data_IF_782310980031
#
_entry.id   IF_782310980031
#
_cell.length_a   1.000
_cell.length_b   1.000
_cell.length_c   1.000
_cell.angle_alpha   90.00
_cell.angle_beta   90.00
_cell.angle_gamma   90.00
#
_symmetry.space_group_name_H-M   'P 1'
#
loop_
_entity.id
_entity.type
_entity.pdbx_description
1 polymer ?
#
# COMPACT_ATOMS: atom_id res chain seq x y z
N UNK A 1 0.03 31.60 0.62
CA UNK A 1 -1.14 30.23 -0.78
C UNK A 1 -0.54 29.87 -1.46
N UNK A 2 -0.52 28.32 -1.18
CA UNK A 2 -0.42 27.32 -2.78
C UNK A 2 -1.71 27.68 -3.48
N UNK A 3 -1.70 28.37 -4.50
CA UNK A 3 -2.77 28.27 -5.83
C UNK A 3 -3.01 26.94 -6.21
N UNK A 4 -2.19 26.31 -6.31
CA UNK A 4 -1.99 25.14 -7.21
C UNK A 4 -2.16 23.83 -5.87
N UNK A 5 -2.89 24.38 -4.93
CA UNK A 5 -3.73 23.91 -4.28
C UNK A 5 -3.26 22.96 -2.81
N UNK A 6 -2.32 22.93 -2.61
CA UNK A 6 -1.58 21.99 -2.10
C UNK A 6 -0.75 22.95 -0.95
N UNK A 7 -0.65 22.60 0.71
CA UNK A 7 0.14 23.04 1.67
C UNK A 7 1.02 21.85 1.80
N UNK A 8 2.37 22.00 1.53
CA UNK A 8 3.42 21.13 1.66
C UNK A 8 3.61 20.63 2.88
N UNK A 9 3.34 21.00 4.14
CA UNK A 9 3.62 20.03 5.17
C UNK A 9 2.21 19.06 5.75
N UNK A 10 0.86 19.47 4.91
CA UNK A 10 -0.02 18.19 4.49
C UNK A 10 0.21 17.22 3.73
N UNK A 11 0.64 17.95 2.77
CA UNK A 11 1.11 16.80 1.86
C UNK A 11 2.02 16.08 1.86
N UNK A 12 3.35 16.31 2.59
CA UNK A 12 4.39 15.98 3.27
C UNK A 12 3.78 14.87 3.82
N UNK A 13 2.81 14.86 4.69
CA UNK A 13 2.43 13.98 5.43
C UNK A 13 1.73 12.92 4.94
N UNK A 14 0.46 13.25 3.87
CA UNK A 14 0.11 12.43 3.04
C UNK A 14 1.11 11.13 2.51
N UNK A 15 1.87 12.21 1.80
CA UNK A 15 3.17 11.11 1.21
C UNK A 15 3.86 9.79 2.47
N UNK A 16 3.89 10.63 3.37
CA UNK A 16 4.16 9.56 4.33
C UNK A 16 3.36 8.66 4.82
N UNK A 17 2.14 8.74 5.13
CA UNK A 17 0.99 7.49 5.09
C UNK A 17 0.67 6.90 4.47
N UNK A 18 0.70 7.22 2.82
CA UNK A 18 1.24 6.18 1.65
C UNK A 18 1.80 5.12 2.16
N UNK A 19 3.33 5.39 2.41
CA UNK A 19 4.27 4.84 2.32
C UNK A 19 4.12 3.77 3.65
N UNK A 20 3.72 4.63 4.67
CA UNK A 20 3.84 3.35 5.97
C UNK A 20 2.31 2.76 5.72
N UNK A 21 1.11 2.87 5.11
CA UNK A 21 0.23 2.10 5.11
C UNK A 21 0.66 1.17 4.03
N UNK A 22 1.85 1.16 2.51
CA UNK A 22 1.76 0.45 2.13
C UNK A 22 2.77 -0.72 2.95
N UNK A 23 3.75 -0.43 3.37
CA UNK A 23 4.59 -1.19 4.27
C UNK A 23 3.57 -2.03 5.21
N UNK A 24 2.93 -1.60 6.40
CA UNK A 24 1.95 -2.12 6.81
C UNK A 24 1.27 -3.37 6.16
N UNK A 25 0.38 -2.92 5.07
CA UNK A 25 -0.15 -4.36 3.77
C UNK A 25 0.89 -5.25 3.45
N UNK A 26 2.09 -4.84 2.58
CA UNK A 26 3.26 -6.13 2.57
C UNK A 26 3.32 -6.45 3.96
N UNK A 27 3.65 -5.73 4.93
CA UNK A 27 3.71 -7.17 6.27
C UNK A 27 2.44 -7.90 6.64
N UNK A 28 1.32 -7.30 6.29
CA UNK A 28 0.35 -8.08 6.80
C UNK A 28 -0.71 -9.07 5.43
N UNK A 29 -0.04 -8.54 4.51
CA UNK A 29 -0.48 -10.01 3.37
C UNK A 29 0.85 -10.83 3.29
N UNK A 30 2.09 -10.56 3.57
CA UNK A 30 3.58 -11.49 3.63
C UNK A 30 3.04 -13.09 4.93
N UNK A 31 2.54 -12.04 6.21
CA UNK A 31 2.49 -12.46 7.30
C UNK A 31 1.39 -13.96 7.16
N UNK A 32 -0.14 -13.34 6.67
CA UNK A 32 -1.21 -14.18 5.69
C UNK A 32 -0.75 -15.17 5.03
N UNK A 33 -0.14 -14.95 4.01
CA UNK A 33 0.84 -15.67 3.27
C UNK A 33 1.33 -16.84 4.00
N UNK A 34 1.96 -16.39 4.46
CA UNK A 34 2.84 -17.42 5.74
C UNK A 34 2.24 -18.25 6.25
N UNK A 35 0.80 -17.96 6.81
CA UNK A 35 -0.04 -18.47 7.86
C UNK A 35 -0.58 -19.52 6.96
N UNK A 36 -1.51 -18.83 5.85
CA UNK A 36 -2.32 -19.73 4.65
C UNK A 36 -1.11 -20.73 4.56
N UNK A 37 0.25 -20.65 4.18
CA UNK A 37 0.99 -21.91 3.53
C UNK A 37 1.22 -22.93 4.88
N UNK A 38 1.19 -22.45 5.89
CA UNK A 38 1.62 -23.28 7.11
C UNK A 38 0.73 -23.91 7.80
N UNK A 39 -0.24 -23.37 7.69
CA UNK A 39 -2.10 -24.05 7.93
C UNK A 39 -2.18 -25.67 7.36
N UNK A 40 -1.46 -26.04 6.28
CA UNK A 40 -1.53 -27.21 5.19
C UNK A 40 -1.04 -28.21 5.95
N UNK A 41 0.01 -27.99 7.27
CA UNK A 41 0.19 -28.92 7.95
C UNK A 41 -0.35 -29.44 9.05
N UNK A 42 -1.39 -28.58 9.38
CA UNK A 42 -2.31 -28.93 10.54
C UNK A 42 -3.54 -28.52 9.82
N UNK A 43 -4.15 -28.02 9.27
CA UNK A 43 -5.74 -27.71 8.58
C UNK A 43 -5.96 -28.25 7.65
N UNK A 44 -6.64 -29.22 7.72
CA UNK A 44 -7.25 -30.10 6.73
C UNK A 44 -9.00 -30.42 6.72
N UNK A 45 -9.67 -30.20 5.09
CA UNK A 45 -10.61 -30.32 5.01
C UNK A 45 -11.03 -29.55 3.78
N UNK A 46 -12.75 -29.53 3.72
CA UNK A 46 -13.29 -28.68 2.80
C UNK A 46 -13.56 -27.21 2.95
N UNK A 47 -13.14 -27.06 4.08
CA UNK A 47 -13.45 -25.74 4.78
C UNK A 47 -11.58 -25.17 4.47
N UNK A 48 -11.00 -25.74 4.88
CA UNK A 48 -9.35 -25.87 4.57
C UNK A 48 -9.21 -24.94 3.59
N UNK A 49 -9.80 -26.03 2.52
CA UNK A 49 -9.39 -26.06 1.23
C UNK A 49 -10.04 -24.37 0.49
N UNK A 50 -11.21 -24.31 1.09
CA UNK A 50 -12.08 -23.11 0.55
C UNK A 50 -11.16 -22.04 0.67
N UNK A 51 -10.90 -21.94 2.16
CA UNK A 51 -9.76 -21.08 2.87
C UNK A 51 -8.84 -20.62 1.76
N UNK A 52 -8.02 -21.73 1.62
CA UNK A 52 -6.94 -21.67 0.42
C UNK A 52 -6.86 -21.11 -0.78
N UNK A 53 -7.95 -21.79 -0.67
CA UNK A 53 -8.42 -21.64 -2.58
C UNK A 53 -8.63 -19.68 -2.65
N UNK A 54 -9.54 -19.19 -1.74
CA UNK A 54 -10.16 -17.89 -1.69
C UNK A 54 -9.08 -17.49 -1.41
N UNK A 55 -7.83 -17.50 -0.62
CA UNK A 55 -7.31 -16.65 -0.51
C UNK A 55 -6.14 -16.36 -1.25
N UNK A 56 -5.81 -17.70 -2.32
CA UNK A 56 -4.99 -17.25 -3.71
C UNK A 56 -5.83 -16.79 -4.45
N UNK A 57 -6.98 -16.44 -4.74
CA UNK A 57 -7.65 -15.73 -5.35
C UNK A 57 -8.03 -14.21 -5.12
N UNK A 58 -7.46 -13.76 -3.60
CA UNK A 58 -7.62 -12.62 -3.75
C UNK A 58 -6.20 -12.25 -3.08
N UNK A 59 -5.19 -12.36 -3.50
CA UNK A 59 -3.49 -12.19 -3.63
C UNK A 59 -3.56 -11.19 -4.42
N UNK A 60 -4.22 -11.49 -5.85
CA UNK A 60 -3.76 -9.86 -6.80
C UNK A 60 -4.64 -9.26 -6.58
N UNK A 61 -5.60 -9.02 -5.85
CA UNK A 61 -6.43 -7.47 -5.66
C UNK A 61 -5.70 -7.25 -4.50
N UNK A 62 -5.43 -7.51 -3.44
CA UNK A 62 -4.46 -7.44 -2.65
C UNK A 62 -3.40 -6.75 -2.69
N UNK A 63 -2.62 -7.02 -3.55
CA UNK A 63 -1.02 -6.51 -4.74
C UNK A 63 -1.37 -5.68 -5.48
N UNK A 64 -2.74 -5.34 -5.96
CA UNK A 64 -3.30 -3.99 -6.41
C UNK A 64 -3.37 -2.76 -5.72
N UNK A 65 -3.92 -3.10 -4.29
CA UNK A 65 -3.81 -2.39 -3.65
C UNK A 65 -2.78 -1.22 -3.14
N UNK A 66 -1.33 -2.37 -2.74
CA UNK A 66 -0.04 -2.18 -2.41
C UNK A 66 0.03 -1.21 -3.46
N UNK A 67 -0.24 -1.78 -4.89
CA UNK A 67 0.79 -1.01 -6.07
C UNK A 67 0.27 0.45 -6.62
N UNK A 68 -1.20 0.54 -6.20
CA UNK A 68 -2.21 1.68 -6.02
C UNK A 68 -1.45 2.83 -5.09
N UNK A 69 -1.33 2.08 -3.56
CA UNK A 69 -0.84 2.99 -2.41
C UNK A 69 0.79 3.76 -2.81
N UNK A 70 1.54 2.47 -3.50
CA UNK A 70 2.51 3.09 -3.85
C UNK A 70 2.98 4.35 -5.30
N UNK A 71 2.10 3.59 -5.90
CA UNK A 71 1.67 4.69 -7.29
C UNK A 71 1.18 6.48 -6.56
N UNK A 72 0.42 6.21 -5.46
CA UNK A 72 -0.02 7.37 -4.85
C UNK A 72 1.15 8.24 -3.85
N UNK A 73 1.84 7.33 -3.07
CA UNK A 73 3.40 7.86 -2.78
C UNK A 73 3.83 8.56 -3.51
N UNK A 74 4.35 8.06 -4.71
CA UNK A 74 5.16 8.67 -5.97
C UNK A 74 4.92 9.86 -6.49
N UNK A 75 3.15 9.90 -6.99
CA UNK A 75 2.33 11.28 -7.44
C UNK A 75 2.46 11.92 -6.48
N UNK A 76 2.15 11.66 -5.13
CA UNK A 76 2.70 12.65 -4.51
C UNK A 76 3.83 13.36 -3.73
N UNK A 77 4.69 12.66 -3.68
CA UNK A 77 6.15 12.97 -3.71
C UNK A 77 6.31 13.65 -4.97
N UNK A 78 6.23 13.73 -6.33
CA UNK A 78 5.99 14.00 -7.20
C UNK A 78 5.57 15.47 -7.10
N UNK A 79 4.17 16.04 -6.60
CA UNK A 79 3.77 16.74 -6.53
C UNK A 79 3.98 17.61 -5.54
N UNK A 80 4.67 17.03 -4.56
CA UNK A 80 5.65 18.18 -3.40
C UNK A 80 6.81 18.50 -3.74
N UNK A 81 7.25 17.93 -4.39
CA UNK A 81 8.83 18.55 -4.83
C UNK A 81 8.66 19.69 -6.39
N UNK A 82 7.01 19.45 -6.95
CA UNK A 82 7.31 20.09 -7.96
C UNK A 82 6.28 21.63 -7.14
N UNK A 83 5.90 21.72 -6.41
CA UNK A 83 5.53 22.90 -5.70
C UNK A 83 6.77 23.51 -4.83
N UNK A 84 7.47 22.51 -4.29
CA UNK A 84 8.83 22.87 -3.20
C UNK A 84 9.66 24.12 -4.40
N UNK A 85 9.48 23.22 -5.13
CA UNK A 85 10.71 23.70 -6.76
C UNK A 85 10.25 25.19 -7.63
N UNK A 86 8.84 25.29 -7.62
CA UNK A 86 8.73 26.30 -7.92
C UNK A 86 8.51 27.38 -6.89
N UNK A 87 7.71 27.22 -5.79
CA UNK A 87 8.35 28.17 -4.51
C UNK A 87 10.04 28.49 -4.49
N UNK A 88 10.48 27.93 -4.55
CA UNK A 88 12.17 27.84 -4.33
C UNK A 88 12.56 28.58 -5.75
N UNK A 89 11.99 28.19 -6.71
CA UNK A 89 13.14 28.75 -7.66
C UNK A 89 12.48 30.17 -8.43
N UNK A 90 12.14 31.03 -7.38
CA UNK A 90 11.43 32.31 -7.54
C UNK A 90 12.54 33.32 -6.86
#
# INVERSE_FOLDING_TARGET
>A
MAISGADLDALNKLVNHFNNQKVNLETVFSGLNSASDESRGYWTGLLADKFRHEWTSMKPHLQKIVDLLHEAHQASQTHHDNIRRATAGN
#
